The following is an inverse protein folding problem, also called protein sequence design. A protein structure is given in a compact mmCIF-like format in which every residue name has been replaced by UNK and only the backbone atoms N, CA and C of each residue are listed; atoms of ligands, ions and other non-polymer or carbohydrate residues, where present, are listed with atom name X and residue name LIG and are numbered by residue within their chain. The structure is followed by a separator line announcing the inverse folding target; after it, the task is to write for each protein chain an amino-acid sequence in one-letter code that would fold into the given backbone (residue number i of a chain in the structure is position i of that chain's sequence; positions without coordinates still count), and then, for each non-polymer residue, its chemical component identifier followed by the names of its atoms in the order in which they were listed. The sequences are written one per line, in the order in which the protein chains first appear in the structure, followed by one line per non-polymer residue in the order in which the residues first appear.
data_IF_878303602338
#
_entry.id   IF_878303602338
#
_cell.length_a   1.000
_cell.length_b   1.000
_cell.length_c   1.000
_cell.angle_alpha   90.00
_cell.angle_beta   90.00
_cell.angle_gamma   90.00
#
_symmetry.space_group_name_H-M   'P 1'
#
loop_
_entity.id
_entity.type
_entity.pdbx_description
1 polymer ?
#
# COMPACT_ATOMS: atom_id res chain seq x y z
N UNK A 1 -4.79 -4.38 29.07
CA UNK A 1 -3.84 -4.29 28.25
C UNK A 1 -4.03 -4.59 26.17
N UNK A 2 -5.09 -3.50 26.29
CA UNK A 2 -5.80 -3.63 24.82
C UNK A 2 -4.83 -3.32 23.40
N UNK A 3 -4.62 -4.33 22.69
CA UNK A 3 -3.55 -3.95 22.12
C UNK A 3 -4.55 -3.77 20.45
N UNK A 4 -4.82 -2.80 19.96
CA UNK A 4 -5.45 -2.17 19.17
C UNK A 4 -4.86 -1.41 18.10
N UNK A 5 -3.70 -1.42 17.64
CA UNK A 5 -3.47 -0.94 17.13
C UNK A 5 -3.54 -1.34 15.77
N UNK A 6 -3.74 -0.91 14.22
CA UNK A 6 -3.28 -1.37 13.06
C UNK A 6 -2.72 -1.83 12.96
N UNK A 7 -1.93 -2.93 12.19
CA UNK A 7 -0.41 -2.62 11.44
C UNK A 7 -0.54 -1.42 10.57
N UNK A 8 0.46 -0.48 10.82
CA UNK A 8 1.10 0.22 10.24
C UNK A 8 2.40 0.08 9.19
N UNK A 9 1.77 0.22 7.89
CA UNK A 9 2.78 -0.01 6.53
C UNK A 9 2.87 1.14 5.75
N UNK A 10 4.35 1.67 5.90
CA UNK A 10 4.88 2.77 5.08
C UNK A 10 5.91 2.00 3.93
N UNK A 11 5.01 2.17 2.34
CA UNK A 11 5.90 1.64 1.57
C UNK A 11 6.65 2.68 1.34
N UNK A 12 8.16 2.38 1.01
CA UNK A 12 9.45 2.95 1.18
C UNK A 12 9.16 2.79 -0.51
N UNK A 13 8.13 4.47 -1.19
CA UNK A 13 8.61 4.96 -2.89
C UNK A 13 9.70 5.76 -2.60
N UNK A 14 10.94 5.45 -3.09
CA UNK A 14 11.08 7.05 -3.38
C UNK A 14 11.27 7.75 -5.19
N UNK A 15 10.03 8.26 -4.92
CA UNK A 15 9.81 9.33 -6.01
C UNK A 15 10.38 10.57 -6.09
N UNK A 16 11.33 10.96 -6.87
CA UNK A 16 11.95 12.60 -7.91
C UNK A 16 10.80 13.48 -6.86
N UNK A 17 10.84 14.62 -7.15
CA UNK A 17 9.84 15.26 -6.65
C UNK A 17 8.83 16.24 -7.82
N UNK A 18 9.61 16.32 -9.26
CA UNK A 18 9.18 16.17 -10.11
C UNK A 18 7.93 15.18 -10.30
N UNK A 19 8.46 14.02 -10.14
CA UNK A 19 7.74 12.94 -10.94
C UNK A 19 5.95 13.12 -9.56
N UNK A 20 6.77 13.18 -8.63
CA UNK A 20 5.21 13.22 -7.59
C UNK A 20 4.22 13.90 -7.93
N UNK A 21 4.52 15.19 -8.14
CA UNK A 21 3.74 16.00 -8.80
C UNK A 21 2.60 15.81 -9.85
N UNK A 22 3.47 15.01 -11.21
CA UNK A 22 2.52 14.26 -11.63
C UNK A 22 1.75 12.34 -12.06
N UNK A 23 1.64 12.49 -10.52
CA UNK A 23 0.83 11.33 -9.82
C UNK A 23 -0.38 11.09 -9.64
N UNK A 24 -1.47 10.43 -10.05
CA UNK A 24 -3.34 10.40 -10.02
C UNK A 24 -3.34 9.31 -8.91
N UNK A 25 -2.41 8.30 -8.78
CA UNK A 25 -2.73 7.82 -7.64
C UNK A 25 -1.44 6.46 -7.17
N UNK A 26 -1.82 5.29 -6.83
CA UNK A 26 -1.22 4.26 -6.78
C UNK A 26 -1.97 2.64 -6.67
N UNK A 27 -1.22 2.20 -7.09
CA UNK A 27 -1.95 0.65 -7.16
C UNK A 27 -1.06 -0.13 -6.06
N UNK A 28 -2.16 -0.49 -5.38
CA UNK A 28 -1.44 -1.58 -3.96
C UNK A 28 -1.87 -2.64 -4.21
N UNK A 29 -0.53 -3.55 -4.46
CA UNK A 29 -0.59 -5.10 -4.80
C UNK A 29 -0.32 -5.42 -3.76
N UNK A 30 -1.33 -7.02 -3.22
CA UNK A 30 -1.27 -7.60 -2.12
C UNK A 30 -1.20 -9.34 -2.72
N UNK A 31 -0.98 -10.23 -1.80
CA UNK A 31 -0.83 -11.19 -1.60
C UNK A 31 -0.34 -12.31 -0.62
N UNK A 32 -1.24 -13.59 -0.34
CA UNK A 32 -0.13 -14.13 0.57
C UNK A 32 0.81 -14.45 0.72
N UNK A 33 1.91 -14.74 1.38
CA UNK A 33 3.55 -14.38 0.98
C UNK A 33 3.83 -15.54 0.77
N UNK A 34 2.94 -16.51 0.77
CA UNK A 34 3.47 -18.21 0.71
C UNK A 34 2.88 -18.72 -0.41
N UNK A 35 2.21 -17.56 -1.30
CA UNK A 35 1.03 -18.39 -1.90
C UNK A 35 1.79 -17.76 -3.48
N UNK A 36 1.52 -19.18 -4.10
CA UNK A 36 1.95 -18.90 -5.81
C UNK A 36 1.18 -17.71 -6.85
N UNK A 37 -0.28 -17.35 -6.13
CA UNK A 37 -0.99 -16.56 -6.56
C UNK A 37 -0.42 -15.20 -6.95
N UNK A 38 -0.60 -14.74 -8.29
CA UNK A 38 -0.45 -13.41 -8.48
C UNK A 38 -0.87 -12.26 -7.47
N UNK A 39 -0.07 -11.13 -7.31
CA UNK A 39 -0.72 -10.07 -6.92
C UNK A 39 -2.47 -9.55 -7.11
N UNK A 40 -2.97 -9.24 -6.57
CA UNK A 40 -4.45 -8.77 -6.38
C UNK A 40 -4.10 -7.19 -6.28
N UNK A 41 -4.68 -5.74 -7.39
CA UNK A 41 -4.20 -4.90 -7.07
C UNK A 41 -5.07 -4.07 -6.93
N UNK A 42 -5.23 -3.12 -6.20
CA UNK A 42 -5.99 -1.95 -5.67
C UNK A 42 -5.97 -0.44 -5.96
N UNK A 43 -6.67 -0.07 -6.98
CA UNK A 43 -6.17 1.45 -6.84
C UNK A 43 -6.60 2.41 -5.93
N UNK A 44 -5.67 3.49 -5.36
CA UNK A 44 -5.66 4.17 -4.34
C UNK A 44 -5.21 5.62 -5.02
N UNK A 45 -6.76 6.31 -5.64
CA UNK A 45 -6.02 7.46 -5.69
C UNK A 45 -5.58 8.88 -4.92
N UNK A 46 -4.84 8.99 -5.34
CA UNK A 46 -4.18 10.59 -4.52
C UNK A 46 -5.19 11.41 -4.38
N UNK A 47 -5.19 12.27 -3.29
CA UNK A 47 -6.21 13.23 -2.25
C UNK A 47 -5.45 14.87 -2.82
N UNK A 48 -5.37 15.62 -3.38
CA UNK A 48 -4.91 16.69 -3.61
C UNK A 48 -5.37 18.11 -2.52
N UNK A 49 -5.71 17.22 -0.90
CA UNK A 49 -6.20 17.89 -0.29
C UNK A 49 -5.77 17.45 0.83
N UNK A 50 -4.76 16.51 1.41
CA UNK A 50 -4.23 16.58 2.48
C UNK A 50 -3.08 16.03 2.12
N UNK A 51 -1.65 16.46 3.36
CA UNK A 51 -0.84 16.16 2.99
C UNK A 51 -0.28 14.57 3.81
N UNK A 52 -1.17 13.58 4.30
CA UNK A 52 -1.23 12.68 4.93
C UNK A 52 -1.95 12.06 4.10
N UNK A 53 -2.15 10.93 3.20
CA UNK A 53 -3.31 9.73 2.79
C UNK A 53 -3.06 8.84 3.24
N UNK A 54 -4.42 7.88 3.69
CA UNK A 54 -4.43 6.75 4.34
C UNK A 54 -5.44 5.94 3.56
N UNK A 55 -5.14 4.71 3.52
CA UNK A 55 -5.80 3.39 3.26
C UNK A 55 -6.00 2.37 3.97
N UNK A 56 -7.37 1.92 4.14
CA UNK A 56 -7.98 0.56 5.08
C UNK A 56 -8.00 -0.60 4.15
N UNK A 57 -6.70 -1.45 4.16
CA UNK A 57 -6.91 -3.19 3.76
C UNK A 57 -7.57 -3.79 4.66
N UNK A 58 -8.84 -4.23 4.45
CA UNK A 58 -9.61 -5.28 5.09
C UNK A 58 -9.99 -6.37 4.39
N UNK A 59 -10.39 -7.09 5.44
CA UNK A 59 -10.97 -8.42 4.96
C UNK A 59 -9.71 -9.55 4.35
N UNK A 60 -8.79 -9.56 5.37
CA UNK A 60 -7.35 -10.47 5.26
C UNK A 60 -7.67 -11.33 6.01
N UNK A 61 -7.03 -12.50 5.61
CA UNK A 61 -6.79 -13.70 6.72
C UNK A 61 -5.87 -12.96 7.78
N UNK A 62 -6.26 -13.29 9.05
CA UNK A 62 -5.42 -12.72 10.75
C UNK A 62 -4.18 -13.96 10.60
N UNK A 63 -3.74 -13.40 11.44
CA UNK A 63 -2.18 -13.64 11.81
C UNK A 63 -1.37 -14.41 10.51
N UNK A 64 -1.55 -13.65 9.23
CA UNK A 64 -1.31 -14.20 7.96
C UNK A 64 -0.19 -13.10 7.28
N UNK A 65 1.16 -13.60 6.89
CA UNK A 65 1.73 -13.10 6.32
C UNK A 65 0.96 -12.69 4.58
N UNK A 66 1.22 -11.39 4.54
CA UNK A 66 1.48 -11.02 3.39
C UNK A 66 2.29 -9.67 2.40
N UNK A 67 2.38 -10.57 0.86
CA UNK A 67 3.37 -9.67 0.97
C UNK A 67 2.96 -8.47 -0.11
N UNK A 68 3.54 -7.34 -0.16
CA UNK A 68 3.17 -6.11 -0.69
C UNK A 68 4.13 -5.71 -1.52
N UNK A 69 3.69 -4.52 -2.86
CA UNK A 69 4.24 -3.98 -3.70
C UNK A 69 3.30 -2.78 -4.28
N UNK A 70 4.13 -2.01 -4.41
CA UNK A 70 3.18 -0.34 -4.91
C UNK A 70 3.47 0.15 -5.94
N UNK A 71 2.78 0.95 -7.49
CA UNK A 71 3.01 1.00 -8.54
C UNK A 71 2.53 2.22 -8.24
N UNK A 72 3.17 3.48 -8.77
CA UNK A 72 2.52 5.00 -9.02
C UNK A 72 1.82 5.06 -10.22
N UNK A 73 0.80 5.62 -10.89
CA UNK A 73 0.36 5.73 -11.83
C UNK A 73 0.16 7.15 -12.14
N UNK A 74 -0.69 7.16 -13.27
CA UNK A 74 -0.88 8.95 -13.86
C UNK A 74 -1.41 8.17 -15.27
N UNK A 75 -2.11 9.34 -15.50
CA UNK A 75 -2.70 9.42 -17.06
C UNK A 75 -1.98 8.65 -18.30
N UNK A 76 -0.93 8.70 -18.14
CA UNK A 76 -0.09 7.95 -19.09
C UNK A 76 0.02 6.44 -18.93
N UNK A 77 0.14 6.09 -17.81
CA UNK A 77 0.50 4.64 -17.40
C UNK A 77 1.08 4.25 -15.96
N UNK A 78 1.35 3.16 -15.78
CA UNK A 78 1.82 2.87 -13.98
C UNK A 78 3.65 3.08 -14.62
N UNK A 79 3.84 3.15 -13.13
CA UNK A 79 5.62 3.33 -13.09
C UNK A 79 5.78 1.96 -12.65
N UNK A 80 7.55 1.59 -12.61
CA UNK A 80 7.90 0.39 -12.10
C UNK A 80 7.47 0.66 -10.71
N UNK A 81 7.24 -0.75 -10.23
CA UNK A 81 7.03 -1.87 -8.87
C UNK A 81 8.13 -1.24 -7.69
N UNK A 82 7.58 -1.10 -6.47
CA UNK A 82 8.44 -0.70 -4.90
C UNK A 82 9.11 -2.04 -5.30
N UNK A 83 9.91 -2.05 -4.07
CA UNK A 83 10.37 -3.83 -4.25
C UNK A 83 9.45 -4.33 -3.29
N UNK A 84 9.23 -5.57 -2.84
CA UNK A 84 8.62 -6.10 -2.11
C UNK A 84 8.62 -6.11 -0.71
N UNK A 85 7.67 -5.72 0.17
CA UNK A 85 7.78 -5.58 1.30
C UNK A 85 7.07 -6.87 2.27
N UNK A 86 6.91 -7.81 2.91
CA UNK A 86 6.37 -8.76 3.31
C UNK A 86 5.72 -8.00 4.97
N UNK A 87 4.28 -8.19 5.92
CA UNK A 87 4.02 -7.95 6.71
C UNK A 87 2.91 -8.79 6.62
N UNK A 88 2.94 -9.10 8.76
CA UNK A 88 2.12 -10.34 9.10
C UNK A 88 0.63 -9.45 9.63
N UNK A 89 -0.56 -9.85 9.51
CA UNK A 89 -1.42 -9.10 10.04
C UNK A 89 -2.00 -9.75 11.55
N UNK A 90 -2.61 -9.01 12.18
CA UNK A 90 -2.63 -9.16 13.83
C UNK A 90 -4.16 -9.90 13.53
N UNK A 91 -5.17 -9.45 14.81
CA UNK A 91 -6.43 -10.25 15.37
C UNK A 91 -7.37 -9.89 14.16
N UNK A 92 -7.37 -8.51 13.46
CA UNK A 92 -8.66 -8.06 12.57
C UNK A 92 -7.85 -7.79 11.36
N UNK A 93 -7.15 -8.90 10.93
CA UNK A 93 -7.37 -9.14 9.13
C UNK A 93 -6.92 -7.75 8.27
N UNK A 94 -5.74 -6.79 9.18
CA UNK A 94 -6.18 -5.19 8.19
C UNK A 94 -4.76 -4.31 8.03
N UNK A 95 -4.47 -4.16 7.63
CA UNK A 95 -3.43 -2.75 7.17
C UNK A 95 -3.93 -1.39 6.97
N UNK A 96 -3.39 -0.63 7.32
CA UNK A 96 -3.71 0.90 7.38
C UNK A 96 -2.42 1.39 6.35
N UNK A 97 -2.74 1.58 5.20
CA UNK A 97 -1.42 1.88 4.74
C UNK A 97 -1.38 3.73 5.24
N UNK A 98 0.20 4.02 5.04
CA UNK A 98 -0.01 5.57 5.18
C UNK A 98 1.02 5.90 4.44
N UNK A 99 0.71 7.21 3.81
CA UNK A 99 1.60 7.83 3.04
C UNK A 99 1.86 9.66 2.77
N UNK A 100 2.96 9.95 2.70
CA UNK A 100 3.29 11.10 3.28
C UNK A 100 2.89 11.71 1.72
N UNK A 101 2.50 12.99 1.56
CA UNK A 101 2.02 13.66 0.06
C UNK A 101 2.63 14.86 0.69
N UNK A 102 4.02 15.02 -0.20
CA UNK A 102 4.91 16.47 0.09
C UNK A 102 4.19 16.83 -1.57
#
# INVERSE_FOLDING_TARGET
MNITEPVYFFPQLSLDEDDASNIDGFYVGYKINASPDPYTFIPVDKSHKSEVQSYELTSLNRFTEYSFIIQAYNKRGAGPPSETTSVRTLEFGKFLFCYPVN
#
